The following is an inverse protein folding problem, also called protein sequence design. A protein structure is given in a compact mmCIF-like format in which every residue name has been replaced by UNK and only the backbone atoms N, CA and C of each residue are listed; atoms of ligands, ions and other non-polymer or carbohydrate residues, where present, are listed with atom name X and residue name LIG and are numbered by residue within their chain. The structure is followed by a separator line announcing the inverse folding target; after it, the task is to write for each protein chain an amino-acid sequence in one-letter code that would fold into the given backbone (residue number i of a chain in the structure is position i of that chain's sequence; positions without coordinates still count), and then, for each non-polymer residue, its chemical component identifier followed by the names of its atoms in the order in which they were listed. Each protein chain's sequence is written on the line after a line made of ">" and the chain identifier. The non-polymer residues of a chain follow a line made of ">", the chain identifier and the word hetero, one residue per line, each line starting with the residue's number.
data_IF_459721507788
#
_entry.id   IF_459721507788
#
_cell.length_a   1.000
_cell.length_b   1.000
_cell.length_c   1.000
_cell.angle_alpha   90.00
_cell.angle_beta   90.00
_cell.angle_gamma   90.00
#
_symmetry.space_group_name_H-M   'P 1'
#
loop_
_entity.id
_entity.type
_entity.pdbx_description
1 polymer ?
#
# COMPACT_ATOMS: atom_id res chain seq x y z
N UNK A 1 -11.53 -4.61 7.66
CA UNK A 1 -10.19 -4.71 6.84
C UNK A 1 -9.62 -3.20 7.28
N UNK A 2 -10.30 -2.41 6.20
CA UNK A 2 -9.89 -0.88 6.51
C UNK A 2 -9.80 -0.58 8.05
N UNK A 3 -10.90 -1.43 9.01
CA UNK A 3 -10.71 -1.07 10.19
C UNK A 3 -9.66 -1.73 11.09
N UNK A 4 -9.40 -2.92 10.37
CA UNK A 4 -7.78 -3.46 11.10
C UNK A 4 -6.72 -2.82 10.40
N UNK A 5 -6.58 -2.42 9.17
CA UNK A 5 -5.56 -1.45 9.18
C UNK A 5 -5.68 -0.03 9.73
N UNK A 6 -6.32 0.50 10.15
CA UNK A 6 -6.56 1.75 10.86
C UNK A 6 -6.14 1.46 12.11
N UNK A 7 -6.58 0.29 12.71
CA UNK A 7 -6.50 0.14 14.12
C UNK A 7 -4.99 -0.21 14.43
N UNK A 8 -3.93 -1.07 13.35
CA UNK A 8 -2.98 -1.21 13.06
C UNK A 8 -1.88 0.28 13.09
N UNK A 9 -2.32 0.61 12.19
CA UNK A 9 -1.58 2.17 11.94
C UNK A 9 -1.53 2.87 13.31
N UNK A 10 -3.04 3.12 13.53
CA UNK A 10 -3.32 3.92 15.58
C UNK A 10 -2.38 3.47 16.31
N UNK A 11 -1.65 1.70 16.41
CA UNK A 11 -1.01 1.43 17.47
C UNK A 11 0.50 1.89 16.80
N UNK A 12 0.96 1.95 15.76
CA UNK A 12 2.49 2.49 14.69
C UNK A 12 2.06 4.11 14.57
N UNK A 13 1.63 4.87 15.49
CA UNK A 13 1.91 5.94 15.37
C UNK A 13 3.02 6.77 15.35
N UNK A 14 3.92 7.62 14.49
CA UNK A 14 5.34 8.51 14.66
C UNK A 14 6.22 7.08 14.19
N UNK A 15 6.31 5.76 13.95
CA UNK A 15 6.84 4.70 13.74
C UNK A 15 6.62 4.19 12.37
N UNK A 16 7.21 3.54 11.52
CA UNK A 16 7.80 2.45 10.75
C UNK A 16 6.74 1.68 11.16
N UNK A 17 6.24 1.27 10.07
CA UNK A 17 4.81 0.15 10.13
C UNK A 17 4.84 -0.70 8.70
N UNK A 18 5.15 -1.76 8.68
CA UNK A 18 4.64 -2.84 7.23
C UNK A 18 3.25 -3.79 7.41
N UNK A 19 2.51 -4.03 6.91
CA UNK A 19 1.24 -4.47 6.25
C UNK A 19 1.43 -5.93 5.17
N UNK A 20 1.16 -6.92 5.14
CA UNK A 20 1.64 -7.70 4.48
C UNK A 20 -0.19 -8.43 3.62
N UNK A 21 -0.28 -8.48 2.57
CA UNK A 21 -1.47 -9.00 2.08
C UNK A 21 -1.46 -10.68 1.41
N UNK A 22 -1.61 -11.66 1.70
CA UNK A 22 -1.89 -12.86 1.52
C UNK A 22 -3.59 -13.10 0.92
N UNK A 23 -2.85 -13.48 -0.39
CA UNK A 23 -3.54 -13.55 -1.98
C UNK A 23 -3.69 -14.95 -2.55
N UNK A 24 -4.32 -15.23 -2.71
CA UNK A 24 -4.16 -16.52 -3.73
C UNK A 24 -4.02 -16.50 -5.11
N UNK A 25 -4.29 -15.27 -5.45
CA UNK A 25 -3.79 -14.05 -6.81
C UNK A 25 -2.05 -13.83 -6.98
N UNK A 26 -1.68 -13.38 -6.23
CA UNK A 26 -0.31 -12.79 -5.42
C UNK A 26 0.34 -12.94 -4.68
N UNK A 27 1.55 -13.51 -4.31
CA UNK A 27 2.07 -13.34 -3.73
C UNK A 27 3.03 -12.18 -3.09
N UNK A 28 3.41 -11.77 -2.18
CA UNK A 28 4.92 -10.91 -2.02
C UNK A 28 3.87 -9.42 -1.89
N UNK A 29 2.46 -9.40 -2.25
CA UNK A 29 2.05 -7.62 -1.46
C UNK A 29 1.97 -7.18 0.09
N UNK A 30 3.01 -6.07 -0.14
CA UNK A 30 2.76 -5.86 0.84
C UNK A 30 2.74 -4.22 1.23
N UNK A 31 2.53 -3.24 2.20
CA UNK A 31 2.68 -2.11 2.17
C UNK A 31 3.89 -1.72 2.77
N UNK A 32 4.03 -0.50 3.05
CA UNK A 32 5.28 -0.36 4.20
C UNK A 32 5.29 1.30 4.16
N UNK A 33 5.32 1.72 5.13
CA UNK A 33 5.35 3.73 5.93
C UNK A 33 6.25 4.08 6.98
N UNK A 34 6.27 5.27 6.30
CA UNK A 34 7.90 5.71 7.18
C UNK A 34 7.05 7.22 7.63
N UNK A 35 7.41 7.62 8.78
CA UNK A 35 6.75 9.03 9.49
C UNK A 35 8.15 10.10 8.95
N UNK A 36 7.64 10.89 8.08
CA UNK A 36 8.59 12.48 8.16
C UNK A 36 8.43 13.62 8.66
N UNK A 37 9.55 14.10 9.25
CA UNK A 37 9.20 15.53 9.85
C UNK A 37 8.35 16.09 9.49
N UNK A 38 7.65 16.95 10.55
CA UNK A 38 6.13 17.10 10.40
C UNK A 38 5.36 16.61 10.06
N UNK A 39 4.97 15.42 10.54
CA UNK A 39 4.57 14.57 10.69
C UNK A 39 3.20 14.30 9.34
N UNK A 40 4.06 14.17 8.53
CA UNK A 40 3.54 13.89 7.25
C UNK A 40 3.89 12.24 6.99
N UNK A 41 3.81 11.34 6.24
CA UNK A 41 3.98 10.06 5.83
C UNK A 41 4.35 9.41 4.30
N UNK A 42 5.24 8.76 4.07
CA UNK A 42 5.79 8.55 2.78
C UNK A 42 5.29 7.14 2.88
N UNK A 43 4.46 6.25 1.93
CA UNK A 43 4.18 4.91 1.60
C UNK A 43 4.54 4.11 0.34
N UNK A 44 4.73 3.48 0.64
CA UNK A 44 5.30 2.41 -0.30
C UNK A 44 4.02 1.37 -0.92
N UNK A 45 4.25 0.54 -1.79
CA UNK A 45 2.99 -0.22 -2.25
C UNK A 45 4.18 -1.22 -2.94
N UNK A 46 4.57 -2.96 -2.82
CA UNK A 46 5.33 -3.87 -3.37
C UNK A 46 4.74 -3.68 -5.36
N UNK A 47 5.60 -3.58 -5.50
CA UNK A 47 6.37 -3.54 -7.43
C UNK A 47 6.50 -5.11 -7.60
N UNK A 48 6.76 -5.38 -8.99
CA UNK A 48 6.92 -6.91 -9.44
C UNK A 48 8.58 -7.33 -9.44
N UNK A 49 9.23 -6.43 -8.58
CA UNK A 49 10.23 -7.37 -7.51
C UNK A 49 10.06 -8.12 -6.38
N UNK A 50 9.34 -7.99 -5.74
CA UNK A 50 8.55 -8.80 -4.72
C UNK A 50 7.09 -9.43 -5.29
N UNK A 51 6.02 -9.17 -5.78
CA UNK A 51 4.68 -9.48 -6.14
C UNK A 51 5.37 -10.59 -7.06
N UNK A 52 4.59 -11.96 -6.57
CA UNK A 52 4.61 -12.91 -7.82
C UNK A 52 3.38 -13.50 -8.17
N UNK A 53 2.20 -13.81 -8.93
CA UNK A 53 3.01 -13.34 -10.70
C UNK A 53 3.48 -12.19 -11.01
N UNK A 54 4.40 -11.33 -11.81
CA UNK A 54 4.46 -10.44 -11.71
C UNK A 54 3.31 -9.34 -12.11
N UNK A 55 3.33 -8.05 -11.94
CA UNK A 55 1.53 -7.29 -12.08
C UNK A 55 1.97 -6.90 -13.94
N UNK A 56 0.41 -7.35 -14.35
CA UNK A 56 0.39 -6.52 -15.67
C UNK A 56 -0.05 -5.18 -15.92
N UNK A 57 -0.11 -4.64 -17.41
CA UNK A 57 -0.32 -3.35 -17.63
C UNK A 57 -0.76 -2.80 -16.92
N UNK A 58 -2.26 -3.57 -16.58
CA UNK A 58 -3.37 -2.66 -16.57
C UNK A 58 -3.43 -2.63 -14.75
N UNK A 59 -2.91 -3.59 -13.90
CA UNK A 59 -2.64 -3.33 -12.59
C UNK A 59 -2.02 -2.33 -12.38
N UNK A 60 -0.82 -1.95 -13.25
CA UNK A 60 0.24 -0.90 -13.10
C UNK A 60 -0.47 0.10 -13.30
N UNK A 61 -1.42 0.28 -14.83
CA UNK A 61 -2.13 2.10 -14.94
C UNK A 61 -3.06 1.71 -13.71
N UNK A 62 -3.75 0.82 -13.29
CA UNK A 62 -4.87 1.10 -11.76
C UNK A 62 -3.91 1.70 -10.97
N UNK A 63 -2.53 1.28 -10.22
CA UNK A 63 -2.05 2.06 -9.53
C UNK A 63 -1.41 3.64 -10.01
N UNK A 64 -1.02 3.84 -10.67
CA UNK A 64 -0.73 4.83 -11.14
C UNK A 64 -2.06 6.00 -10.97
N UNK A 65 -3.20 5.54 -11.76
CA UNK A 65 -4.59 6.17 -11.64
C UNK A 65 -5.08 6.65 -10.31
N UNK A 66 -4.26 5.61 -9.14
CA UNK A 66 -4.78 5.63 -7.90
C UNK A 66 -3.78 6.86 -7.04
N UNK A 67 -2.46 7.15 -7.90
CA UNK A 67 -1.84 8.46 -7.74
C UNK A 67 -0.58 8.26 -7.35
N UNK A 68 -0.05 6.52 -7.31
CA UNK A 68 0.86 5.79 -7.03
C UNK A 68 1.94 6.03 -8.19
N UNK A 69 3.23 6.67 -7.74
CA UNK A 69 4.04 7.15 -8.36
C UNK A 69 5.42 5.55 -8.75
N UNK A 70 5.10 5.35 -10.32
CA UNK A 70 6.10 3.60 -10.45
C UNK A 70 7.45 3.94 -9.91
N UNK A 71 7.61 2.41 -9.67
CA UNK A 71 9.56 2.04 -9.21
C UNK A 71 9.92 2.48 -10.48
N UNK A 72 11.13 2.99 -9.78
CA UNK A 72 12.06 3.85 -10.51
C UNK A 72 13.62 3.01 -10.02
N UNK A 73 14.67 4.12 -10.89
CA UNK A 73 15.86 3.44 -10.32
C UNK A 73 16.35 4.23 -8.96
N UNK A 74 16.72 3.41 -8.14
CA UNK A 74 16.43 3.18 -6.43
C UNK A 74 15.65 2.99 -5.63
N UNK A 75 14.42 2.99 -6.46
CA UNK A 75 12.95 3.13 -6.03
C UNK A 75 12.31 1.67 -6.13
N UNK A 76 12.55 0.60 -5.31
CA UNK A 76 11.98 -0.69 -6.58
C UNK A 76 10.65 -0.82 -5.97
N UNK A 77 9.80 -0.05 -5.18
CA UNK A 77 8.49 -0.65 -5.14
C UNK A 77 7.67 1.19 -5.95
N UNK A 78 6.49 1.07 -6.17
CA UNK A 78 5.49 2.36 -5.82
C UNK A 78 5.65 3.05 -4.58
N UNK A 79 5.81 4.48 -4.96
CA UNK A 79 5.41 5.28 -3.31
C UNK A 79 4.55 6.48 -3.93
N UNK A 80 4.37 6.78 -2.83
CA UNK A 80 3.27 7.90 -2.31
C UNK A 80 3.43 8.95 -1.31
N UNK A 81 3.80 10.47 -1.57
CA UNK A 81 4.34 11.04 -0.40
C UNK A 81 3.17 11.78 -0.56
N UNK A 82 2.19 11.61 1.24
CA UNK A 82 0.98 12.38 1.53
C UNK A 82 1.39 13.87 2.10
N UNK A 83 0.32 14.16 1.91
CA UNK A 83 0.05 15.58 2.81
C UNK A 83 -0.57 14.92 3.67
N UNK A 84 -0.73 16.32 4.67
CA UNK A 84 -0.67 16.34 6.39
C UNK A 84 -2.05 15.33 6.61
N UNK A 85 -3.22 15.76 5.59
CA UNK A 85 -4.59 14.94 5.49
C UNK A 85 -4.71 13.74 4.96
N UNK A 86 -4.04 13.52 3.93
CA UNK A 86 -3.51 12.05 3.74
C UNK A 86 -3.07 11.15 4.25
N UNK A 87 -1.99 11.85 5.09
CA UNK A 87 -1.20 11.36 6.27
C UNK A 87 -2.24 11.13 7.63
N UNK A 88 -3.16 11.08 7.61
CA UNK A 88 -4.27 10.83 8.71
C UNK A 88 -4.42 9.17 8.43
N UNK A 89 -4.48 8.22 9.18
CA UNK A 89 -4.70 6.82 9.51
C UNK A 89 -5.84 6.10 8.51
N UNK A 90 -6.66 7.00 8.33
CA UNK A 90 -8.67 6.91 7.61
C UNK A 90 -8.29 6.57 5.95
N UNK A 91 -7.20 7.97 6.15
CA UNK A 91 -7.15 7.81 4.51
C UNK A 91 -6.02 6.73 3.94
N UNK A 92 -4.53 6.71 5.13
CA UNK A 92 -4.06 5.55 4.35
C UNK A 92 -4.55 4.29 4.37
N UNK A 93 -5.73 3.74 5.21
CA UNK A 93 -6.12 2.47 5.22
C UNK A 93 -7.37 2.33 4.18
N UNK A 94 -8.09 3.71 3.49
CA UNK A 94 -8.27 3.76 2.66
C UNK A 94 -7.93 3.35 1.18
N UNK A 95 -6.68 4.41 1.47
CA UNK A 95 -5.71 4.11 0.32
C UNK A 95 -5.26 2.93 -0.18
N UNK A 96 -4.72 2.08 0.83
CA UNK A 96 -4.32 0.92 0.93
C UNK A 96 -5.42 -0.29 0.46
N UNK A 97 -6.42 -0.51 0.89
CA UNK A 97 -8.07 -0.83 0.67
C UNK A 97 -8.07 -0.90 -1.02
N UNK A 98 -8.58 0.84 -1.50
CA UNK A 98 -8.01 0.75 -3.06
C UNK A 98 -6.97 0.36 -4.02
N UNK A 99 -5.94 0.57 -3.36
CA UNK A 99 -4.58 -0.07 -3.53
C UNK A 99 -4.65 -1.51 -4.12
N UNK A 100 -5.55 -2.57 -3.06
CA UNK A 100 -5.56 -4.16 -2.99
C UNK A 100 -6.72 -4.09 -3.73
N UNK A 101 -7.64 -3.16 -4.45
CA UNK A 101 -9.04 -3.82 -5.14
C UNK A 101 -8.66 -3.05 -6.59
N UNK A 102 -8.37 -1.92 -6.90
CA UNK A 102 -8.25 -1.61 -8.46
C UNK A 102 -6.81 -1.63 -8.46
N UNK A 103 -5.97 -1.27 -8.17
CA UNK A 103 -4.30 -2.01 -8.49
C UNK A 103 -3.81 -2.72 -8.52
N UNK A 104 -3.98 -4.09 -7.39
CA UNK A 104 -3.85 -5.29 -7.26
C UNK A 104 -5.14 -6.26 -8.01
N UNK A 105 -5.87 -5.37 -8.46
CA UNK A 105 -7.35 -6.53 -9.04
C UNK A 105 -8.07 -7.24 -7.94
N UNK A 106 -7.60 -7.14 -6.44
CA UNK A 106 -8.33 -8.47 -5.64
C UNK A 106 -9.51 -8.25 -5.35
N UNK A 107 -10.49 -9.18 -5.41
CA UNK A 107 -12.01 -9.09 -5.00
C UNK A 107 -11.99 -9.05 -3.48
N UNK A 108 -12.48 -8.32 -2.68
CA UNK A 108 -12.84 -8.55 -1.52
C UNK A 108 -13.16 -10.01 -0.82
N UNK A 109 -12.59 -9.94 0.03
CA UNK A 109 -13.12 -11.96 0.96
C UNK A 109 -11.93 -12.85 0.19
N UNK A 110 -11.19 -12.28 -1.09
CA UNK A 110 -10.24 -13.23 -1.78
C UNK A 110 -8.83 -13.10 -1.45
N UNK A 111 -8.73 -12.15 -0.29
CA UNK A 111 -7.02 -11.63 0.47
C UNK A 111 -7.23 -11.51 2.30
N UNK A 112 -6.24 -10.96 2.70
CA UNK A 112 -6.65 -11.02 4.05
C UNK A 112 -5.46 -9.78 4.12
N UNK A 113 -5.31 -9.36 5.32
CA UNK A 113 -4.09 -8.59 5.70
C UNK A 113 -3.32 -8.90 7.13
N UNK A 114 -2.22 -8.80 7.05
CA UNK A 114 -1.48 -9.57 8.43
C UNK A 114 -0.79 -8.27 8.31
N UNK A 115 -0.98 -8.01 10.15
CA UNK A 115 -0.31 -6.58 10.75
C UNK A 115 0.03 -7.04 11.97
#
# INVERSE_FOLDING_TARGET
>A
MESTIFEYLASRKGKQFTIESLSNVYTGIYFQGYSEPGGYITVEAASNISVKPPLDADNRKGLIKIGWEPPSDGLPNFIKFLDLKESENAEIAKLFVETLQDGYKLEIGTFKVEV
#
